data_IF_001602200857
#
_entry.id   IF_001602200857
#
_cell.length_a   1.000
_cell.length_b   1.000
_cell.length_c   1.000
_cell.angle_alpha   90.00
_cell.angle_beta   90.00
_cell.angle_gamma   90.00
#
_symmetry.space_group_name_H-M   'P 1'
#
loop_
_entity.id
_entity.type
_entity.pdbx_description
1 polymer ?
#
# COMPACT_ATOMS: atom_id res chain seq x y z
N UNK A 1 -1.57 -3.52 -13.34
CA UNK A 1 -0.78 -2.23 -12.61
C UNK A 1 0.30 -2.76 -11.90
N UNK A 2 0.96 -1.64 -12.05
CA UNK A 2 2.65 -1.86 -11.67
C UNK A 2 2.74 -1.07 -10.38
N UNK A 3 4.01 -1.00 -9.50
CA UNK A 3 4.46 -0.62 -8.35
C UNK A 3 5.75 -0.65 -8.36
N UNK A 4 6.66 0.73 -8.02
CA UNK A 4 7.68 0.05 -7.74
C UNK A 4 8.17 0.10 -6.26
N UNK A 5 8.70 -0.75 -5.90
CA UNK A 5 8.73 -0.68 -4.14
C UNK A 5 10.57 -1.43 -4.27
N UNK A 6 11.04 0.63 -3.77
CA UNK A 6 12.30 0.92 -3.59
C UNK A 6 13.45 -0.03 -4.80
N UNK A 7 12.69 0.37 -6.54
CA UNK A 7 13.60 0.26 -6.89
C UNK A 7 13.07 -0.91 -7.73
N UNK A 8 12.31 -2.34 -7.26
CA UNK A 8 11.98 -3.19 -7.44
C UNK A 8 10.75 -3.01 -8.02
N UNK A 9 10.21 -3.66 -9.22
CA UNK A 9 9.36 -3.61 -10.27
C UNK A 9 8.22 -5.12 -9.43
N UNK A 10 6.91 -4.52 -9.17
CA UNK A 10 5.62 -5.40 -9.03
C UNK A 10 4.72 -5.69 -9.61
N UNK A 11 4.36 -6.37 -10.30
CA UNK A 11 2.78 -6.58 -10.65
C UNK A 11 1.82 -6.68 -9.64
N UNK A 12 0.87 -5.68 -9.43
CA UNK A 12 -0.79 -6.00 -9.18
C UNK A 12 -1.47 -6.91 -9.59
N UNK A 13 -1.77 -7.70 -9.07
CA UNK A 13 -2.91 -8.93 -10.22
C UNK A 13 -3.91 -8.80 -9.32
N UNK A 14 -5.22 -9.05 -9.59
CA UNK A 14 -6.69 -9.40 -8.99
C UNK A 14 -6.77 -11.31 -9.34
N UNK A 15 -7.28 -11.77 -8.39
CA UNK A 15 -7.38 -13.48 -8.22
C UNK A 15 -8.45 -13.45 -7.88
N UNK A 16 -9.02 -15.02 -7.97
CA UNK A 16 -10.30 -14.92 -7.36
C UNK A 16 -10.57 -16.12 -5.98
N UNK A 17 -8.87 -16.57 -5.99
CA UNK A 17 -8.73 -17.22 -5.04
C UNK A 17 -6.98 -16.87 -4.57
N UNK A 18 -6.62 -16.37 -3.16
CA UNK A 18 -5.03 -16.03 -3.33
C UNK A 18 -4.88 -16.98 -2.96
N UNK A 19 -3.33 -17.90 -2.99
CA UNK A 19 -2.39 -18.44 -1.99
C UNK A 19 -3.72 -19.64 -2.04
N UNK A 20 -4.15 -20.10 -2.92
CA UNK A 20 -5.06 -21.31 -2.49
C UNK A 20 -5.89 -21.30 -1.25
N UNK A 21 -6.50 -20.27 -0.62
CA UNK A 21 -6.84 -19.70 0.33
C UNK A 21 -7.73 -18.94 0.51
N UNK A 22 -9.51 -19.22 0.37
CA UNK A 22 -10.66 -18.82 0.48
C UNK A 22 -10.50 -17.45 1.09
N UNK A 23 -9.82 -17.49 2.19
CA UNK A 23 -10.06 -16.57 3.21
C UNK A 23 -8.68 -15.53 2.91
N UNK A 24 -8.08 -15.57 2.32
CA UNK A 24 -6.54 -15.03 2.43
C UNK A 24 -7.18 -13.84 1.18
N UNK A 25 -6.64 -12.90 1.67
CA UNK A 25 -7.00 -11.26 1.00
C UNK A 25 -5.84 -11.08 0.06
N UNK A 26 -5.05 -11.12 0.50
CA UNK A 26 -3.61 -10.63 -0.71
C UNK A 26 -2.42 -11.39 -0.14
N UNK A 27 -1.62 -11.31 -1.24
CA UNK A 27 -0.56 -12.14 -0.64
C UNK A 27 0.98 -11.39 -1.66
N UNK A 28 2.40 -11.44 -1.03
CA UNK A 28 3.15 -10.81 -2.00
C UNK A 28 4.16 -11.34 -2.39
N UNK A 29 4.36 -11.75 -3.82
CA UNK A 29 5.35 -12.86 -4.17
C UNK A 29 6.89 -12.08 -4.28
N UNK A 30 8.01 -12.67 -3.47
CA UNK A 30 8.92 -11.66 -3.87
C UNK A 30 9.85 -12.39 -4.67
N UNK A 31 9.99 -13.34 -4.77
CA UNK A 31 10.65 -14.31 -6.40
C UNK A 31 10.15 -13.66 -7.92
N UNK A 32 8.95 -13.81 -7.79
CA UNK A 32 8.08 -13.26 -8.66
C UNK A 32 7.58 -11.97 -8.96
N UNK A 33 7.78 -11.19 -8.30
CA UNK A 33 7.73 -9.62 -7.78
C UNK A 33 5.86 -9.79 -8.35
N UNK A 34 5.39 -9.95 -7.69
CA UNK A 34 3.74 -10.10 -8.19
C UNK A 34 3.28 -10.01 -6.43
N UNK A 35 2.35 -8.84 -6.38
CA UNK A 35 1.32 -8.61 -5.51
C UNK A 35 -0.33 -9.00 -5.87
N UNK A 36 -0.60 -10.20 -4.97
CA UNK A 36 -2.27 -10.24 -5.72
C UNK A 36 -3.62 -9.90 -4.53
N UNK A 37 -4.46 -9.72 -5.20
CA UNK A 37 -5.36 -9.24 -4.22
C UNK A 37 -6.48 -9.85 -4.75
N UNK A 38 -7.29 -10.57 -4.01
CA UNK A 38 -8.72 -11.08 -4.08
C UNK A 38 -9.46 -10.25 -4.75
N UNK A 39 -9.87 -10.75 -5.92
CA UNK A 39 -11.13 -10.40 -7.24
C UNK A 39 -11.98 -9.41 -6.42
N UNK A 40 -12.80 -10.20 -5.50
CA UNK A 40 -13.74 -9.78 -4.91
C UNK A 40 -14.21 -8.66 -3.92
N UNK A 41 -12.76 -8.52 -3.41
CA UNK A 41 -12.88 -7.13 -2.28
C UNK A 41 -13.20 -6.07 -3.01
N UNK A 42 -14.37 -5.35 -2.04
CA UNK A 42 -14.75 -3.79 -1.93
C UNK A 42 -13.32 -2.82 -1.97
N UNK A 43 -13.73 -1.36 -2.92
CA UNK A 43 -13.01 -0.85 -3.13
C UNK A 43 -12.05 -0.30 -1.73
N UNK A 44 -12.91 -0.26 -0.42
CA UNK A 44 -11.99 0.30 0.87
C UNK A 44 -10.85 -0.78 1.10
N UNK A 45 -11.69 -2.30 1.50
CA UNK A 45 -10.76 -3.47 1.65
C UNK A 45 -10.03 -3.61 0.38
N UNK A 46 -9.93 -3.69 -0.58
CA UNK A 46 -9.17 -3.29 -1.40
C UNK A 46 -7.75 -2.87 -1.09
N UNK A 47 -7.82 -1.63 -1.07
CA UNK A 47 -6.81 -0.42 -0.89
C UNK A 47 -6.17 -0.80 0.22
N UNK A 48 -6.61 -0.88 1.36
CA UNK A 48 -5.99 -1.66 2.48
C UNK A 48 -5.30 -2.85 2.24
N UNK A 49 -5.46 -3.59 1.57
CA UNK A 49 -4.76 -4.82 1.26
C UNK A 49 -3.67 -4.87 0.23
N UNK A 50 -3.67 -3.47 -0.70
CA UNK A 50 -2.72 -2.92 -1.04
C UNK A 50 -1.60 -2.79 -0.49
N UNK A 51 -2.25 -1.97 0.13
CA UNK A 51 -0.95 -1.42 1.21
C UNK A 51 -0.28 -1.96 2.20
N UNK A 52 -0.79 -3.21 2.74
CA UNK A 52 -0.98 -4.15 3.51
C UNK A 52 0.29 -4.74 2.65
N UNK A 53 0.28 -5.23 1.71
CA UNK A 53 1.17 -5.95 0.79
C UNK A 53 2.27 -5.49 0.29
N UNK A 54 1.88 -3.78 0.55
CA UNK A 54 3.06 -2.91 -0.09
C UNK A 54 4.01 -2.64 1.45
N UNK A 55 3.70 -2.99 2.38
CA UNK A 55 4.62 -2.67 3.87
C UNK A 55 5.08 -4.20 4.07
N UNK A 56 4.53 -5.00 3.56
CA UNK A 56 5.26 -6.26 3.43
C UNK A 56 6.56 -5.96 2.49
N UNK A 57 6.50 -5.71 1.57
CA UNK A 57 7.45 -5.74 0.73
C UNK A 57 8.61 -4.60 0.86
N UNK A 58 8.29 -3.15 1.34
CA UNK A 58 9.06 -2.40 2.15
C UNK A 58 9.84 -3.05 3.22
N UNK A 59 9.18 -3.81 4.27
CA UNK A 59 9.78 -4.53 5.36
C UNK A 59 10.64 -5.52 5.07
N UNK A 60 10.51 -6.27 4.11
CA UNK A 60 11.26 -7.33 3.58
C UNK A 60 12.81 -6.40 2.84
N UNK A 61 12.57 -5.46 1.95
CA UNK A 61 13.72 -5.31 1.37
C UNK A 61 14.40 -4.15 1.54
N UNK A 62 14.05 -3.80 3.20
CA UNK A 62 14.65 -3.00 4.25
C UNK A 62 15.25 -4.23 5.42
N UNK A 63 15.13 -5.22 4.93
CA UNK A 63 15.83 -6.45 5.71
C UNK A 63 15.24 -6.19 7.63
N UNK A 64 14.03 -5.72 7.63
CA UNK A 64 12.84 -5.48 8.72
C UNK A 64 12.57 -6.75 9.05
N UNK A 65 12.86 -8.20 8.99
CA UNK A 65 12.46 -8.92 9.39
C UNK A 65 11.48 -9.55 10.17
N UNK A 66 12.02 -9.35 11.62
CA UNK A 66 11.37 -9.19 12.66
C UNK A 66 9.79 -7.80 12.59
N UNK A 67 9.49 -7.42 11.53
CA UNK A 67 8.30 -6.52 11.91
C UNK A 67 7.76 -6.67 10.64
N UNK A 68 8.26 -7.70 9.36
CA UNK A 68 8.13 -7.93 8.65
C UNK A 68 6.71 -9.29 9.14
N UNK A 69 6.87 -9.80 9.92
CA UNK A 69 6.31 -11.21 10.62
C UNK A 69 4.89 -10.59 11.61
N UNK A 70 4.95 -9.48 11.81
CA UNK A 70 3.93 -8.36 13.01
C UNK A 70 2.67 -8.40 12.03
N UNK A 71 2.32 -9.40 11.80
CA UNK A 71 0.84 -9.26 11.04
C UNK A 71 -0.14 -8.50 11.52
N UNK A 72 -0.29 -8.04 13.00
CA UNK A 72 -0.91 -6.81 13.80
C UNK A 72 -0.85 -5.60 13.51
N UNK A 73 1.02 -5.99 13.66
CA UNK A 73 1.26 -4.27 13.27
C UNK A 73 1.06 -3.74 11.82
N UNK A 74 1.67 -4.38 10.94
CA UNK A 74 0.73 -4.15 9.45
C UNK A 74 -0.23 -3.91 9.15
N UNK A 75 -1.37 -4.45 9.93
CA UNK A 75 -2.82 -4.39 9.84
C UNK A 75 -3.04 -3.06 10.36
N UNK A 76 -3.03 -2.81 11.36
CA UNK A 76 -3.19 -1.35 11.89
C UNK A 76 -2.48 -0.20 10.81
N UNK A 77 -1.23 -0.85 10.93
CA UNK A 77 -0.16 0.37 10.44
C UNK A 77 -1.28 0.85 8.69
N UNK A 78 -1.21 -0.31 8.08
CA UNK A 78 -1.91 -0.41 6.47
C UNK A 78 -3.27 0.40 6.68
N UNK A 79 -3.82 -0.03 7.45
CA UNK A 79 -5.40 0.52 7.84
C UNK A 79 -5.25 2.25 8.17
N UNK A 80 -4.28 2.71 9.22
CA UNK A 80 -4.49 3.87 9.58
C UNK A 80 -3.58 4.66 8.19
N UNK A 81 -2.37 3.93 7.45
CA UNK A 81 -2.11 5.15 6.18
C UNK A 81 -2.93 5.52 5.27
N UNK A 82 -4.57 4.05 5.22
CA UNK A 82 -5.22 4.44 4.14
C UNK A 82 -6.07 6.01 4.62
N UNK A 83 -6.65 5.22 5.87
CA UNK A 83 -7.41 6.37 6.35
C UNK A 83 -6.77 8.15 6.18
N UNK A 84 -5.28 8.12 6.48
CA UNK A 84 -4.83 8.93 6.62
C UNK A 84 -4.57 10.20 5.04
N UNK A 85 -4.05 9.42 4.31
CA UNK A 85 -4.24 9.01 3.24
C UNK A 85 -5.53 9.94 2.01
N UNK A 86 -6.88 8.57 2.72
CA UNK A 86 -7.89 9.02 1.94
C UNK A 86 -8.22 10.15 2.06
N UNK A 87 -8.23 11.21 3.70
CA UNK A 87 -8.80 11.68 4.33
C UNK A 87 -7.88 13.20 4.38
N UNK A 88 -6.65 13.31 3.34
CA UNK A 88 -6.05 14.33 3.43
C UNK A 88 -5.32 14.01 1.85
N UNK A 89 -6.28 14.02 0.75
CA UNK A 89 -5.96 13.96 -0.26
C UNK A 89 -4.88 15.02 -0.85
N UNK A 90 -5.30 15.88 -0.53
CA UNK A 90 -5.05 17.18 -1.02
C UNK A 90 -3.39 17.48 -0.96
N UNK A 91 -3.11 17.25 0.14
CA UNK A 91 -1.97 17.33 0.84
C UNK A 91 -1.53 16.55 0.51
N UNK A 92 -1.39 14.95 0.05
CA UNK A 92 -0.78 13.78 -0.34
C UNK A 92 -0.45 14.10 -1.76
N UNK A 93 -1.29 14.19 -2.55
CA UNK A 93 -1.11 14.77 -3.91
C UNK A 93 -0.13 16.28 -4.07
N UNK A 94 0.20 17.12 -2.92
CA UNK A 94 0.61 18.32 -2.65
C UNK A 94 2.26 18.15 -2.77
N UNK A 95 2.43 16.80 -1.43
CA UNK A 95 3.97 16.03 -1.80
C UNK A 95 4.74 16.03 -2.54
N UNK A 96 3.75 15.53 -4.21
CA UNK A 96 4.79 15.26 -5.10
C UNK A 96 4.28 15.78 -6.53
N UNK A 97 3.94 17.35 -6.17
CA UNK A 97 3.04 18.10 -7.37
C UNK A 97 4.02 19.15 -7.64
N UNK A 98 4.27 19.92 -8.36
CA UNK A 98 5.10 21.49 -8.40
C UNK A 98 4.75 22.31 -7.10
N UNK A 99 5.69 22.70 -6.45
CA UNK A 99 5.87 23.75 -5.96
C UNK A 99 5.37 24.31 -5.70
N UNK A 100 4.49 25.55 -6.88
CA UNK A 100 3.80 26.30 -6.56
C UNK A 100 1.89 26.09 -6.49
N UNK A 101 1.94 24.88 -6.70
CA UNK A 101 0.65 23.92 -6.66
C UNK A 101 0.51 23.96 -5.45
N UNK A 102 1.45 23.53 -4.13
CA UNK A 102 1.05 23.06 -3.10
C UNK A 102 1.29 24.38 -2.23
N UNK A 103 2.04 25.78 -2.86
CA UNK A 103 2.29 26.56 -2.12
C UNK A 103 0.71 27.11 -1.96
N UNK A 104 -0.12 27.13 -3.07
CA UNK A 104 -1.68 27.63 -3.51
C UNK A 104 -2.48 26.95 -2.47
N UNK A 105 -2.30 25.55 -2.33
CA UNK A 105 -3.18 24.86 -1.17
C UNK A 105 -2.40 24.98 0.09
N UNK A 106 -0.98 25.04 -0.06
CA UNK A 106 -0.73 24.99 1.30
C UNK A 106 -1.11 25.62 2.68
N UNK A 107 -1.66 26.81 2.36
CA UNK A 107 -1.89 27.42 3.41
C UNK A 107 -3.18 26.88 4.14
N UNK A 108 -3.97 25.91 3.73
CA UNK A 108 -4.58 25.03 4.51
C UNK A 108 -3.90 24.04 5.65
N UNK A 109 -2.74 23.99 5.33
CA UNK A 109 -1.92 22.98 6.22
C UNK A 109 -0.70 23.65 6.46
N UNK A 110 -0.30 24.81 6.14
CA UNK A 110 0.94 25.43 7.12
C UNK A 110 0.79 25.98 8.05
N UNK A 111 0.85 26.37 8.15
CA UNK A 111 1.45 26.75 9.53
C UNK A 111 1.65 27.63 9.61
#
# INVERSE_FOLDING_TARGET
MNIDLLGINYEIKDEDIVDEDINCLGMIDYKKQDIYIKKSLKTDLRNVTIIHEILHGILQHTGNDELNQDEDLINRLSTSIYQVFKNNKDLIICLFEDVQICNRKGRKYGK
#
